data_IF_515579659538
#
_entry.id   IF_515579659538
#
_cell.length_a   1.000
_cell.length_b   1.000
_cell.length_c   1.000
_cell.angle_alpha   90.00
_cell.angle_beta   90.00
_cell.angle_gamma   90.00
#
_symmetry.space_group_name_H-M   'P 1'
#
loop_
_entity.id
_entity.type
_entity.pdbx_description
1 polymer ?
#
# COMPACT_ATOMS: atom_id res chain seq x y z
N UNK A 1 17.01 7.84 0.53
CA UNK A 1 15.54 8.72 0.07
C UNK A 1 14.55 7.48 -0.35
N UNK A 2 15.47 7.42 -1.58
CA UNK A 2 15.02 6.05 -2.27
C UNK A 2 14.14 5.01 -2.04
N UNK A 3 15.62 4.11 -1.54
CA UNK A 3 15.00 2.67 -0.39
C UNK A 3 13.89 2.72 0.41
N UNK A 4 13.51 4.34 1.44
CA UNK A 4 12.35 4.83 2.23
C UNK A 4 11.16 5.10 1.09
N UNK A 5 11.35 5.80 0.35
CA UNK A 5 10.16 5.62 -0.56
C UNK A 5 9.81 4.58 -1.29
N UNK A 6 10.45 3.19 -1.70
CA UNK A 6 10.26 1.91 -2.36
C UNK A 6 9.67 1.38 -1.02
N UNK A 7 10.45 1.44 -0.57
CA UNK A 7 9.42 0.18 1.13
C UNK A 7 8.53 0.55 1.38
N UNK A 8 8.20 2.40 1.33
CA UNK A 8 7.19 2.78 2.02
C UNK A 8 5.67 2.61 1.44
N UNK A 9 6.22 2.84 0.20
CA UNK A 9 5.27 2.86 -1.08
C UNK A 9 4.85 0.87 -1.36
N UNK A 10 5.55 0.37 -0.78
CA UNK A 10 5.20 -1.11 -1.14
C UNK A 10 4.48 -1.60 0.12
N UNK A 11 4.98 -1.06 1.06
CA UNK A 11 4.08 -0.87 2.45
C UNK A 11 2.65 -0.67 2.55
N UNK A 12 2.70 0.59 1.89
CA UNK A 12 1.31 1.11 2.02
C UNK A 12 0.20 0.45 0.61
N UNK A 13 0.52 -0.14 -0.80
CA UNK A 13 0.12 -0.79 -1.74
C UNK A 13 -0.27 -1.91 -0.60
N UNK A 14 0.66 -3.00 -0.22
CA UNK A 14 0.31 -4.33 0.42
C UNK A 14 -1.01 -3.85 1.60
N UNK A 15 -0.83 -2.31 2.38
CA UNK A 15 -2.04 -1.99 3.00
C UNK A 15 -3.34 -2.40 2.01
N UNK A 16 -3.31 -1.50 1.45
CA UNK A 16 -4.05 -0.91 0.05
C UNK A 16 -5.28 -2.25 -0.36
N UNK A 17 -4.26 -3.66 -0.87
CA UNK A 17 -4.57 -4.63 -1.79
C UNK A 17 -4.96 -6.02 -1.15
N UNK A 18 -4.48 -5.91 0.20
CA UNK A 18 -4.50 -7.35 0.90
C UNK A 18 -3.92 -7.82 2.36
N UNK A 19 -3.55 -6.88 3.23
CA UNK A 19 -2.63 -6.69 4.30
C UNK A 19 -4.26 -6.14 5.29
N UNK A 20 -5.34 -7.45 5.46
CA UNK A 20 -6.42 -7.21 6.04
C UNK A 20 -5.86 -8.42 7.47
N UNK A 21 -6.52 -7.55 8.82
CA UNK A 21 -6.49 -7.95 9.91
C UNK A 21 -7.81 -8.10 10.64
N UNK A 22 -8.32 -9.38 10.92
CA UNK A 22 -9.75 -9.66 11.15
C UNK A 22 -9.22 -10.12 12.66
N UNK A 23 -10.58 -9.47 13.38
CA UNK A 23 -10.82 -9.85 14.79
C UNK A 23 -12.09 -10.84 15.53
N UNK A 24 -11.86 -11.94 15.95
CA UNK A 24 -13.12 -13.07 16.42
C UNK A 24 -13.13 -13.15 18.10
N UNK A 25 -14.06 -13.17 18.74
CA UNK A 25 -13.56 -13.57 20.05
C UNK A 25 -12.61 -13.47 20.77
N UNK A 26 -12.07 -12.06 20.69
CA UNK A 26 -11.19 -11.10 20.58
C UNK A 26 -9.51 -11.46 20.33
N UNK A 27 -9.45 -12.14 19.46
CA UNK A 27 -8.24 -12.68 19.10
C UNK A 27 -7.97 -12.00 17.45
N UNK A 28 -7.02 -11.83 16.95
CA UNK A 28 -6.79 -11.92 15.78
C UNK A 28 -7.00 -13.12 14.76
N UNK A 29 -7.52 -13.36 13.73
CA UNK A 29 -7.87 -14.35 12.98
C UNK A 29 -6.61 -15.01 12.34
N UNK A 30 -6.01 -14.23 11.98
CA UNK A 30 -4.30 -14.21 10.93
C UNK A 30 -3.61 -14.33 12.07
N UNK A 31 -2.75 -15.92 12.13
CA UNK A 31 -1.87 -16.30 13.06
C UNK A 31 -0.44 -16.21 13.03
N UNK A 32 -0.31 -15.94 11.38
CA UNK A 32 1.18 -16.19 10.43
C UNK A 32 0.83 -15.49 9.14
N UNK A 33 2.18 -15.63 8.09
CA UNK A 33 2.00 -14.62 7.06
C UNK A 33 1.74 -15.54 5.77
N UNK A 34 1.29 -16.71 6.34
CA UNK A 34 0.14 -17.23 4.91
C UNK A 34 -1.39 -16.90 5.08
N UNK A 35 -1.11 -16.56 6.70
CA UNK A 35 -3.03 -15.55 6.43
C UNK A 35 -2.64 -14.12 6.61
N UNK A 36 -2.21 -13.78 6.97
CA UNK A 36 -2.06 -11.80 6.32
C UNK A 36 -0.47 -12.05 5.77
N UNK A 37 -1.12 -12.04 4.04
CA UNK A 37 -0.12 -11.53 3.56
C UNK A 37 0.29 -10.23 3.50
N UNK A 38 1.59 -10.47 3.61
CA UNK A 38 2.37 -9.08 2.30
C UNK A 38 2.42 -8.93 1.18
N UNK A 39 2.09 -7.80 0.43
CA UNK A 39 3.02 -7.95 -0.71
C UNK A 39 3.53 -8.61 -1.49
N UNK A 40 3.64 -9.49 -2.23
CA UNK A 40 4.98 -10.17 -2.78
C UNK A 40 4.96 -9.68 -4.36
N UNK A 41 6.76 -10.14 -4.24
CA UNK A 41 7.02 -9.76 -4.88
C UNK A 41 6.68 -9.35 -6.73
N UNK A 42 6.05 -10.73 -6.95
CA UNK A 42 5.00 -10.70 -8.25
C UNK A 42 4.22 -9.45 -8.70
N UNK A 43 3.54 -8.73 -7.69
CA UNK A 43 2.43 -7.73 -7.13
C UNK A 43 3.20 -6.56 -7.35
N UNK A 44 4.70 -6.07 -6.68
CA UNK A 44 5.47 -5.32 -6.69
C UNK A 44 5.63 -4.43 -8.15
N UNK A 45 4.79 -3.19 -8.19
CA UNK A 45 5.34 -2.52 -9.28
C UNK A 45 6.81 -1.85 -9.37
N UNK A 46 7.16 -1.16 -10.66
CA UNK A 46 8.20 -0.76 -10.75
C UNK A 46 8.21 0.81 -9.95
N UNK A 47 9.15 1.24 -9.20
CA UNK A 47 8.60 2.45 -8.25
C UNK A 47 9.90 2.57 -8.53
N UNK A 48 9.48 4.52 -9.08
CA UNK A 48 10.83 5.28 -9.40
C UNK A 48 10.25 6.38 -8.61
N UNK A 49 11.74 7.04 -7.96
CA UNK A 49 11.77 7.67 -7.08
C UNK A 49 12.59 9.20 -7.33
N UNK A 50 11.86 10.25 -7.24
CA UNK A 50 13.06 11.55 -7.37
C UNK A 50 12.67 12.68 -6.41
N UNK A 51 13.70 12.95 -5.57
CA UNK A 51 13.87 13.97 -4.72
C UNK A 51 13.81 15.19 -4.99
N UNK A 52 12.89 15.81 -4.45
CA UNK A 52 12.82 17.66 -4.68
C UNK A 52 13.96 18.09 -3.60
N UNK A 53 14.87 18.94 -4.28
CA UNK A 53 15.55 19.62 -3.52
C UNK A 53 15.22 21.26 -3.18
N UNK A 54 14.08 21.52 -2.82
CA UNK A 54 14.13 22.81 -2.46
C UNK A 54 14.23 23.18 -1.08
N UNK A 55 14.67 22.14 -0.49
CA UNK A 55 15.12 22.30 0.87
C UNK A 55 16.35 22.57 1.51
N UNK A 56 17.58 23.15 2.02
CA UNK A 56 18.39 23.02 2.47
C UNK A 56 18.68 21.79 3.74
N UNK A 57 17.78 21.76 4.29
CA UNK A 57 17.95 20.08 5.21
C UNK A 57 16.58 19.83 5.16
N UNK A 58 17.20 18.43 5.18
CA UNK A 58 16.01 16.86 4.84
C UNK A 58 15.70 16.69 6.16
N UNK A 59 14.09 16.03 6.06
CA UNK A 59 13.39 16.12 7.18
C UNK A 59 13.14 14.65 6.76
N UNK A 60 12.55 14.29 8.43
CA UNK A 60 11.88 12.61 8.73
C UNK A 60 11.50 12.15 6.85
N UNK A 61 11.83 11.08 6.39
CA UNK A 61 11.26 10.50 4.95
C UNK A 61 10.53 9.36 5.44
N UNK A 62 10.88 8.50 6.72
CA UNK A 62 10.33 7.56 6.66
C UNK A 62 9.16 6.72 6.23
N UNK A 63 8.13 7.33 7.08
CA UNK A 63 6.60 7.61 6.82
C UNK A 63 5.89 8.05 5.56
N UNK A 64 6.27 9.15 4.98
CA UNK A 64 5.67 10.08 3.74
C UNK A 64 5.35 9.19 3.15
N UNK A 65 6.32 8.16 2.27
CA UNK A 65 5.61 7.28 1.26
C UNK A 65 4.67 6.66 1.55
N UNK A 66 4.21 6.14 2.76
CA UNK A 66 3.38 5.57 2.86
C UNK A 66 1.51 5.88 2.61
N UNK A 67 1.19 7.12 3.16
CA UNK A 67 0.12 7.52 2.97
C UNK A 67 -0.79 8.16 1.78
N UNK A 68 0.41 8.26 1.14
CA UNK A 68 -0.73 8.43 -0.32
C UNK A 68 -0.52 6.93 -1.52
N UNK A 69 -0.20 6.21 -0.98
CA UNK A 69 0.07 4.89 -1.78
C UNK A 69 -1.50 4.01 -2.25
N UNK A 70 -2.40 4.49 -0.76
CA UNK A 70 -3.80 3.70 -1.20
C UNK A 70 -4.55 4.61 -1.98
N UNK A 71 -4.80 5.77 -1.61
CA UNK A 71 -5.69 6.80 -2.42
C UNK A 71 -4.82 7.34 -4.09
N UNK A 72 -4.16 6.69 -4.11
CA UNK A 72 -3.44 6.76 -5.38
C UNK A 72 -3.63 5.69 -6.41
N UNK A 73 -3.74 4.52 -5.51
CA UNK A 73 -4.55 3.10 -6.16
C UNK A 73 -5.64 3.27 -6.20
N UNK A 74 -6.32 3.64 -5.61
CA UNK A 74 -7.76 4.01 -5.55
C UNK A 74 -8.41 4.91 -6.63
N UNK A 75 -7.50 5.75 -6.68
CA UNK A 75 -7.91 6.73 -7.83
C UNK A 75 -7.61 6.20 -9.26
N UNK A 76 -6.29 5.42 -8.96
CA UNK A 76 -6.07 4.35 -10.42
C UNK A 76 -7.38 3.34 -10.64
N UNK A 77 -7.18 3.04 -9.98
CA UNK A 77 -8.76 1.66 -9.92
C UNK A 77 -10.03 2.83 -10.52
N UNK A 78 -10.62 4.11 -10.03
CA UNK A 78 -11.50 4.12 -10.67
C UNK A 78 -11.28 5.11 -11.87
N UNK A 79 -10.38 5.61 -12.03
CA UNK A 79 -9.85 6.03 -13.46
C UNK A 79 -9.94 4.95 -14.56
N UNK A 80 -9.49 3.70 -14.11
CA UNK A 80 -9.47 1.97 -14.94
C UNK A 80 -10.92 1.76 -15.27
N UNK A 81 -11.44 1.89 -14.20
CA UNK A 81 -13.27 0.83 -13.99
C UNK A 81 -14.08 1.64 -14.09
N UNK A 82 -13.78 2.94 -13.52
CA UNK A 82 -14.88 3.86 -13.18
C UNK A 82 -15.79 3.74 -11.56
N UNK A 83 -15.37 2.27 -11.24
CA UNK A 83 -16.01 2.28 -9.66
C UNK A 83 -14.89 2.53 -8.88
N UNK A 84 -15.78 3.48 -7.72
CA UNK A 84 -15.31 4.39 -7.11
C UNK A 84 -15.18 3.53 -5.18
N UNK A 85 -14.28 2.96 -5.14
CA UNK A 85 -13.85 1.93 -4.00
C UNK A 85 -13.80 2.76 -2.55
N UNK A 86 -14.26 2.40 -1.85
CA UNK A 86 -14.27 3.10 -0.21
C UNK A 86 -13.56 2.82 1.01
N UNK A 87 -13.53 1.30 0.63
CA UNK A 87 -13.42 0.04 1.79
C UNK A 87 -11.94 -0.25 0.96
N UNK A 88 -10.89 -0.66 2.24
CA UNK A 88 -9.77 -1.69 2.60
C UNK A 88 -9.59 -2.57 2.90
N UNK A 89 -9.32 -3.86 2.68
CA UNK A 89 -7.99 -4.21 1.42
C UNK A 89 -9.18 -3.74 -0.09
N UNK A 90 -8.59 -3.27 -0.88
CA UNK A 90 -8.93 -2.99 -2.56
C UNK A 90 -9.58 -4.96 -3.17
N UNK A 91 -8.61 -5.95 -2.63
CA UNK A 91 -9.11 -7.45 -3.36
C UNK A 91 -10.31 -7.47 -2.81
N UNK A 92 -11.30 -7.24 -1.83
CA UNK A 92 -12.30 -7.21 -1.44
C UNK A 92 -13.52 -7.18 -2.53
N UNK A 93 -12.90 -6.19 -3.54
CA UNK A 93 -13.88 -5.49 -4.59
C UNK A 93 -13.48 -5.37 -5.97
N UNK A 94 -12.12 -6.24 -6.34
CA UNK A 94 -11.03 -6.08 -7.45
C UNK A 94 -10.12 -7.13 -7.41
N UNK A 95 -9.67 -7.95 -8.80
CA UNK A 95 -8.78 -9.19 -8.78
C UNK A 95 -7.58 -8.45 -8.93
N UNK A 96 -6.54 -8.44 -8.33
CA UNK A 96 -5.18 -8.33 -8.78
C UNK A 96 -4.45 -9.43 -9.04
N UNK A 97 -4.13 -9.36 -9.68
CA UNK A 97 -3.23 -10.67 -10.82
C UNK A 97 -1.77 -10.05 -10.74
#
# INVERSE_FOLDING_TARGET
LENLAQGGTVFGLGHAINCEITYSDGMAEQSNYDAHEAMRMWQCPQIEFRALENNPVIRGFGEPPIPPSAPALGNAIFAATGQRIREMPFNKHIAFV
#
